data_IF_653358024416
#
_entry.id   IF_653358024416
#
_cell.length_a   1.000
_cell.length_b   1.000
_cell.length_c   1.000
_cell.angle_alpha   90.00
_cell.angle_beta   90.00
_cell.angle_gamma   90.00
#
_symmetry.space_group_name_H-M   'P 1'
#
loop_
_entity.id
_entity.type
_entity.pdbx_description
1 polymer ?
#
# COMPACT_ATOMS: atom_id res chain seq x y z
N UNK A 1 -0.32 17.44 3.94
CA UNK A 1 -1.63 18.18 3.73
C UNK A 1 -2.58 17.05 4.50
N UNK A 2 -3.83 17.27 5.15
CA UNK A 2 -4.67 16.72 5.59
C UNK A 2 -6.01 17.07 5.91
N UNK A 3 -6.72 16.53 4.75
CA UNK A 3 -8.09 16.58 4.32
C UNK A 3 -8.94 15.56 4.80
N UNK A 4 -10.13 15.73 4.87
CA UNK A 4 -11.58 14.88 4.73
C UNK A 4 -12.59 14.99 3.72
N UNK A 5 -12.29 13.84 3.10
CA UNK A 5 -13.21 13.67 1.82
C UNK A 5 -14.63 12.70 2.08
N UNK A 6 -15.78 12.64 1.61
CA UNK A 6 -16.61 12.17 1.32
C UNK A 6 -16.97 11.11 0.02
N UNK A 7 -16.65 9.78 -0.02
CA UNK A 7 -16.73 8.95 -0.63
C UNK A 7 -17.65 8.93 -1.69
N UNK A 8 -18.21 9.60 -2.94
CA UNK A 8 -19.70 9.44 -2.95
C UNK A 8 -20.48 8.47 -3.13
N UNK A 9 -20.13 7.14 -3.61
CA UNK A 9 -20.25 5.50 -3.90
C UNK A 9 -21.05 5.53 -2.26
N UNK A 10 -20.01 5.03 -1.35
CA UNK A 10 -20.11 4.15 0.09
C UNK A 10 -20.98 5.06 1.36
N UNK A 11 -20.63 6.86 0.85
CA UNK A 11 -20.93 7.69 1.93
C UNK A 11 -19.90 7.99 2.92
N UNK A 12 -19.21 6.79 2.94
CA UNK A 12 -18.35 6.88 4.05
C UNK A 12 -17.29 8.15 3.72
N UNK A 13 -16.88 8.94 5.19
CA UNK A 13 -15.57 9.75 5.01
C UNK A 13 -14.18 8.99 5.21
N UNK A 14 -13.43 9.94 4.49
CA UNK A 14 -12.11 9.28 4.09
C UNK A 14 -11.20 10.40 4.59
N UNK A 15 -9.92 10.05 5.82
CA UNK A 15 -8.85 11.10 6.24
C UNK A 15 -7.58 10.77 5.12
N UNK A 16 -7.23 11.75 4.53
CA UNK A 16 -6.17 11.83 3.62
C UNK A 16 -4.71 12.94 4.05
N UNK A 17 -3.83 11.97 5.11
CA UNK A 17 -3.03 12.75 5.46
C UNK A 17 -1.29 12.41 4.33
N UNK A 18 -1.36 12.52 3.43
CA UNK A 18 0.38 12.45 2.58
C UNK A 18 1.14 12.32 3.81
N UNK A 19 1.40 13.28 4.58
CA UNK A 19 2.81 13.41 4.98
C UNK A 19 2.73 11.90 6.13
N UNK A 20 1.76 11.05 6.57
CA UNK A 20 2.22 9.91 7.29
C UNK A 20 3.10 8.96 6.72
N UNK A 21 3.29 8.90 4.93
CA UNK A 21 3.93 7.91 4.25
C UNK A 21 5.50 8.49 5.28
N UNK A 22 5.83 9.74 5.43
CA UNK A 22 7.41 10.01 5.58
C UNK A 22 7.81 9.47 7.61
N UNK A 23 6.94 8.99 8.08
CA UNK A 23 6.94 8.97 8.91
C UNK A 23 7.95 7.37 9.51
N UNK A 24 8.49 7.17 10.29
CA UNK A 24 9.74 5.71 10.41
C UNK A 24 9.10 5.36 10.49
N UNK A 25 9.19 3.98 9.92
CA UNK A 25 8.44 2.44 9.99
C UNK A 25 8.98 1.33 10.68
N UNK A 26 9.50 1.29 12.11
CA UNK A 26 10.07 0.55 12.86
C UNK A 26 10.30 -0.73 12.63
N UNK A 27 8.89 -1.45 12.02
CA UNK A 27 8.77 -2.63 11.67
C UNK A 27 8.32 -3.35 10.12
N UNK A 28 7.98 -2.21 9.29
CA UNK A 28 7.39 -2.92 7.50
C UNK A 28 8.38 -2.33 6.70
N UNK A 29 9.11 -4.37 6.82
CA UNK A 29 9.86 -4.59 5.73
C UNK A 29 8.66 -4.81 4.61
N UNK A 30 8.54 -4.44 3.47
CA UNK A 30 7.93 -4.72 2.78
C UNK A 30 8.52 -5.62 1.91
N UNK A 31 8.22 -6.88 1.82
CA UNK A 31 9.06 -8.00 1.43
C UNK A 31 8.90 -7.26 0.07
N UNK A 32 9.96 -7.63 -0.99
CA UNK A 32 10.25 -7.09 -2.44
C UNK A 32 9.22 -8.78 -2.59
N UNK A 33 8.56 -8.71 -3.79
CA UNK A 33 8.21 -9.87 -4.59
C UNK A 33 9.22 -10.34 -5.23
N UNK A 34 10.46 -11.11 -4.22
CA UNK A 34 11.84 -12.07 -5.37
C UNK A 34 10.60 -12.96 -6.21
N UNK A 35 11.10 -12.60 -7.45
CA UNK A 35 10.61 -13.42 -8.75
C UNK A 35 11.79 -14.07 -8.89
N UNK A 36 11.47 -15.06 -8.04
CA UNK A 36 12.51 -16.63 -8.02
C UNK A 36 11.13 -17.33 -9.21
N UNK A 37 12.28 -16.95 -10.40
CA UNK A 37 11.59 -17.58 -11.84
C UNK A 37 11.20 -19.43 -11.62
N UNK A 38 12.38 -19.92 -10.82
CA UNK A 38 12.45 -21.53 -10.45
C UNK A 38 11.28 -21.78 -9.63
N UNK A 39 10.44 -20.84 -8.48
CA UNK A 39 9.33 -20.93 -7.64
C UNK A 39 8.30 -20.64 -8.16
N UNK A 40 7.77 -19.74 -9.01
CA UNK A 40 6.78 -19.40 -9.44
C UNK A 40 6.33 -20.07 -10.20
N UNK A 41 4.75 -20.27 -10.20
CA UNK A 41 3.77 -21.69 -10.56
C UNK A 41 3.31 -21.06 -11.57
N UNK A 42 3.72 -19.54 -12.06
CA UNK A 42 2.32 -19.11 -13.63
C UNK A 42 3.87 -18.17 -14.00
N UNK A 43 5.12 -18.66 -14.07
CA UNK A 43 6.62 -17.98 -14.80
C UNK A 43 6.49 -19.01 -15.76
N UNK A 44 7.20 -18.53 -16.84
CA UNK A 44 7.41 -19.38 -17.88
C UNK A 44 8.80 -20.10 -17.63
N UNK A 45 8.76 -21.49 -17.79
CA UNK A 45 9.92 -21.90 -17.39
C UNK A 45 10.82 -22.24 -17.90
#
# INVERSE_FOLDING_TARGET
MREFRRDPITGRWIIISSERAKRPFAFVKYQREIDDVNTCPFCWG
#
